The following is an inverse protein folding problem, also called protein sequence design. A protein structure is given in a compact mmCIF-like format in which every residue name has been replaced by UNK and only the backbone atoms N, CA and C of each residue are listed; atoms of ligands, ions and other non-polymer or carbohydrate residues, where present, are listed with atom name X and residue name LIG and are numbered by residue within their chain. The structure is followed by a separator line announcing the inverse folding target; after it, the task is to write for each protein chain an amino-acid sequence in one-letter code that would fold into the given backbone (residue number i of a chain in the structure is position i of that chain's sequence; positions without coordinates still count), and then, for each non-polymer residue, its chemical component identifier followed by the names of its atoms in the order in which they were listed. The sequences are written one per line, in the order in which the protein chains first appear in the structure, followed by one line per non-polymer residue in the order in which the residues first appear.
data_IF_288521255905
#
_entry.id   IF_288521255905
#
_cell.length_a   1.000
_cell.length_b   1.000
_cell.length_c   1.000
_cell.angle_alpha   90.00
_cell.angle_beta   90.00
_cell.angle_gamma   90.00
#
_symmetry.space_group_name_H-M   'P 1'
#
loop_
_entity.id
_entity.type
_entity.pdbx_description
1 polymer ?
#
# COMPACT_ATOMS: atom_id res chain seq x y z
N UNK A 1 56.41 0.30 -66.30
CA UNK A 1 55.89 -1.16 -66.08
C UNK A 1 54.80 -0.27 -65.44
N UNK A 2 53.60 -0.08 -66.06
CA UNK A 2 52.77 -0.14 -67.70
C UNK A 2 53.27 -1.64 -68.45
N UNK A 3 51.98 -2.35 -68.04
CA UNK A 3 51.52 -2.83 -69.16
C UNK A 3 50.34 -3.08 -68.79
N UNK A 4 49.30 -3.14 -69.93
CA UNK A 4 47.52 -3.62 -70.28
C UNK A 4 47.90 -4.76 -70.72
N UNK A 5 47.12 -5.93 -70.30
CA UNK A 5 46.54 -6.74 -71.57
C UNK A 5 44.90 -7.55 -70.51
N UNK A 6 44.07 -7.77 -71.55
CA UNK A 6 43.17 -7.87 -71.84
C UNK A 6 43.18 -9.89 -71.40
N UNK A 7 42.18 -10.88 -71.59
CA UNK A 7 40.60 -10.38 -72.15
C UNK A 7 39.69 -11.39 -71.70
N UNK A 8 38.09 -10.93 -71.44
CA UNK A 8 36.81 -11.99 -71.58
C UNK A 8 36.86 -12.63 -70.45
N UNK A 9 35.48 -12.37 -70.66
CA UNK A 9 34.22 -13.49 -70.02
C UNK A 9 32.91 -13.17 -69.69
N UNK A 10 32.16 -13.33 -70.18
CA UNK A 10 30.58 -13.16 -70.30
C UNK A 10 30.11 -13.92 -68.57
N UNK A 11 29.42 -12.88 -68.02
CA UNK A 11 27.55 -13.17 -67.90
C UNK A 11 26.88 -12.01 -67.46
N UNK A 12 25.40 -12.66 -67.06
CA UNK A 12 24.30 -11.39 -67.12
C UNK A 12 24.43 -11.37 -64.95
N UNK A 13 24.43 -10.14 -65.17
CA UNK A 13 23.67 -9.76 -63.56
C UNK A 13 23.45 -8.28 -63.08
N UNK A 14 22.01 -7.97 -62.73
CA UNK A 14 21.22 -6.74 -62.53
C UNK A 14 22.39 -5.56 -61.57
N UNK A 15 22.58 -4.43 -61.79
CA UNK A 15 23.25 -3.89 -61.23
C UNK A 15 21.88 -3.51 -59.46
N UNK A 16 23.03 -4.14 -58.48
CA UNK A 16 22.39 -3.03 -57.12
C UNK A 16 23.52 -2.26 -57.03
N UNK A 17 22.93 -1.10 -56.08
CA UNK A 17 23.71 0.45 -55.92
C UNK A 17 22.38 1.49 -56.04
N UNK A 18 22.25 2.13 -54.46
CA UNK A 18 22.35 2.12 -53.47
C UNK A 18 22.66 3.51 -53.08
N UNK A 19 21.50 4.40 -52.64
CA UNK A 19 21.47 4.75 -50.96
C UNK A 19 20.48 5.91 -50.68
N UNK A 20 19.51 5.37 -49.81
CA UNK A 20 19.14 6.70 -49.03
C UNK A 20 18.24 5.93 -47.99
N UNK A 21 19.09 5.52 -46.43
CA UNK A 21 18.40 5.79 -45.38
C UNK A 21 17.31 4.82 -44.79
N UNK A 22 17.10 4.07 -43.55
CA UNK A 22 17.97 4.18 -42.30
C UNK A 22 17.58 3.61 -41.66
N UNK A 23 17.94 2.71 -40.49
CA UNK A 23 18.07 1.75 -39.56
C UNK A 23 16.99 0.76 -38.99
N UNK A 24 16.80 0.05 -38.72
CA UNK A 24 16.81 -0.93 -37.37
C UNK A 24 15.56 -0.23 -36.14
N UNK A 25 14.17 -1.32 -36.67
CA UNK A 25 13.76 -1.55 -35.12
C UNK A 25 13.73 -3.25 -34.60
N UNK A 26 14.81 -3.15 -33.44
CA UNK A 26 14.92 -4.46 -33.32
C UNK A 26 13.69 -5.31 -32.76
N UNK A 27 13.34 -5.81 -32.97
CA UNK A 27 12.69 -7.60 -32.79
C UNK A 27 13.13 -7.91 -31.06
N UNK A 28 12.49 -7.18 -30.24
CA UNK A 28 12.17 -7.76 -28.60
C UNK A 28 10.95 -8.60 -28.12
N UNK A 29 10.81 -9.82 -28.71
CA UNK A 29 9.56 -10.20 -28.25
C UNK A 29 9.29 -10.52 -27.30
N UNK A 30 8.60 -9.72 -26.49
CA UNK A 30 7.70 -10.03 -24.71
C UNK A 30 7.23 -11.23 -24.77
N UNK A 31 7.72 -12.32 -24.02
CA UNK A 31 6.42 -13.56 -23.93
C UNK A 31 5.72 -13.05 -23.47
N UNK A 32 4.47 -13.30 -24.02
CA UNK A 32 3.26 -13.39 -23.49
C UNK A 32 2.65 -14.75 -22.63
N UNK A 33 3.07 -14.39 -21.51
CA UNK A 33 2.30 -14.76 -20.23
C UNK A 33 1.43 -15.05 -20.18
N UNK A 34 0.86 -16.41 -20.57
CA UNK A 34 -0.75 -16.80 -20.29
C UNK A 34 -0.96 -16.78 -19.12
N UNK A 35 -1.71 -14.96 -18.30
CA UNK A 35 -2.27 -15.12 -17.30
C UNK A 35 -3.29 -16.47 -16.77
N UNK A 36 -2.82 -17.24 -16.15
CA UNK A 36 -4.25 -18.36 -15.64
C UNK A 36 -5.27 -17.42 -14.63
N UNK A 37 -6.71 -17.50 -15.26
CA UNK A 37 -7.23 -16.69 -14.91
C UNK A 37 -7.66 -16.80 -13.35
N UNK A 38 -7.72 -18.15 -13.01
CA UNK A 38 -8.23 -19.02 -11.55
C UNK A 38 -7.42 -18.42 -10.35
N UNK A 39 -6.36 -18.18 -10.61
CA UNK A 39 -5.42 -17.34 -9.25
C UNK A 39 -5.63 -16.29 -9.12
N UNK A 40 -6.33 -15.44 -7.68
CA UNK A 40 -6.19 -14.41 -7.50
C UNK A 40 -4.64 -14.08 -7.10
N UNK A 41 -4.37 -12.45 -8.16
CA UNK A 41 -2.92 -12.33 -7.71
C UNK A 41 -2.69 -11.93 -6.04
N UNK A 42 -1.56 -11.91 -5.82
CA UNK A 42 -0.98 -11.84 -4.39
C UNK A 42 -1.26 -10.78 -3.41
N UNK A 43 -0.88 -10.12 -4.70
CA UNK A 43 -0.37 -8.41 -3.97
C UNK A 43 -1.82 -7.21 -3.93
N UNK A 44 -2.00 -6.62 -2.69
CA UNK A 44 -2.90 -5.85 -2.78
C UNK A 44 -3.11 -4.84 -3.86
N UNK A 45 -2.41 -4.45 -4.66
CA UNK A 45 -1.97 -3.80 -5.87
C UNK A 45 -2.34 -4.23 -7.28
N UNK A 46 -2.43 -6.05 -7.06
CA UNK A 46 -2.89 -6.54 -8.67
C UNK A 46 -4.34 -6.85 -7.58
N UNK A 47 -5.15 -6.84 -6.80
CA UNK A 47 -6.05 -6.86 -6.19
C UNK A 47 -7.21 -5.68 -6.76
N UNK A 48 -6.10 -4.57 -6.63
CA UNK A 48 -7.25 -3.19 -6.99
C UNK A 48 -7.36 -2.66 -7.78
N UNK A 49 -8.58 -2.57 -8.40
CA UNK A 49 -9.16 -2.20 -10.07
C UNK A 49 -8.57 -0.29 -10.28
N UNK A 50 -7.19 -0.34 -9.96
CA UNK A 50 -6.80 1.33 -9.86
C UNK A 50 -5.44 1.34 -10.38
N UNK A 51 -5.22 2.80 -10.77
CA UNK A 51 -3.78 3.08 -10.89
C UNK A 51 -3.10 2.98 -10.01
N UNK A 52 -1.90 2.33 -10.28
CA UNK A 52 -0.77 1.86 -9.49
C UNK A 52 -0.26 2.87 -8.81
N UNK A 53 -0.04 4.22 -9.31
CA UNK A 53 0.51 5.48 -8.58
C UNK A 53 -0.81 6.08 -7.70
N UNK A 54 -2.00 5.71 -7.65
CA UNK A 54 -3.10 6.39 -6.69
C UNK A 54 -2.57 5.42 -5.68
N UNK A 55 -2.27 4.26 -6.22
CA UNK A 55 -2.65 2.79 -4.60
C UNK A 55 -1.33 3.28 -3.82
N UNK A 56 -0.24 3.79 -4.82
CA UNK A 56 1.16 3.94 -4.00
C UNK A 56 1.71 5.48 -3.04
N UNK A 57 0.27 6.23 -3.66
CA UNK A 57 0.53 7.71 -2.93
C UNK A 57 -0.02 7.47 -1.38
N UNK A 58 -1.43 6.86 -1.73
CA UNK A 58 -2.28 6.71 -0.60
C UNK A 58 -1.84 5.35 0.28
N UNK A 59 -1.15 4.29 -0.18
CA UNK A 59 -0.68 3.38 1.08
C UNK A 59 0.39 3.58 1.53
N UNK A 60 1.43 3.68 0.46
CA UNK A 60 2.95 3.81 0.65
C UNK A 60 4.21 4.60 0.79
N UNK A 61 3.22 6.17 0.14
CA UNK A 61 4.32 7.04 -0.01
C UNK A 61 4.68 8.13 1.54
N UNK A 62 5.53 8.59 2.13
CA UNK A 62 5.36 8.90 2.90
C UNK A 62 4.36 10.11 2.97
N UNK A 63 3.75 10.50 4.09
CA UNK A 63 2.43 11.37 5.07
C UNK A 63 3.30 12.59 4.62
N UNK A 64 4.29 13.17 4.82
CA UNK A 64 5.15 14.32 4.48
C UNK A 64 4.79 14.72 3.15
N UNK A 65 5.18 13.40 2.25
CA UNK A 65 5.36 14.24 0.57
C UNK A 65 3.82 13.80 -0.09
N UNK A 66 2.34 13.06 0.44
CA UNK A 66 1.50 13.64 0.25
C UNK A 66 0.97 14.64 0.95
N UNK A 67 1.53 15.10 2.19
CA UNK A 67 0.89 16.41 2.69
C UNK A 67 1.15 17.98 2.00
N UNK A 68 2.61 17.76 1.49
CA UNK A 68 3.28 18.44 0.46
C UNK A 68 2.62 18.57 -0.73
N UNK A 69 2.25 17.31 -1.38
CA UNK A 69 1.68 17.26 -2.93
C UNK A 69 0.41 18.22 -2.42
N UNK A 70 -0.39 18.06 -1.76
CA UNK A 70 -1.92 18.67 -1.21
C UNK A 70 -1.68 20.12 -1.06
N UNK A 71 -0.68 20.53 -0.07
CA UNK A 71 -0.38 21.84 0.15
C UNK A 71 0.02 22.76 -1.18
N UNK A 72 1.00 21.80 -2.20
CA UNK A 72 1.68 22.59 -3.41
C UNK A 72 0.36 22.57 -4.32
N UNK A 73 -0.65 21.90 -4.45
CA UNK A 73 -2.04 21.62 -5.10
C UNK A 73 -2.72 23.19 -4.37
N UNK A 74 -3.05 23.45 -3.36
CA UNK A 74 -3.81 24.32 -2.52
C UNK A 74 -3.03 25.39 -3.11
N UNK A 75 -1.84 26.13 -2.89
CA UNK A 75 -1.17 26.82 -3.28
C UNK A 75 -0.81 27.26 -4.69
N UNK A 76 -0.53 26.52 -5.69
CA UNK A 76 -0.83 26.83 -6.91
C UNK A 76 -2.42 26.76 -7.51
N UNK A 77 -3.11 26.37 -7.14
CA UNK A 77 -4.71 26.50 -7.29
C UNK A 77 -4.75 28.18 -6.87
N UNK A 78 -4.38 28.91 -5.92
CA UNK A 78 -4.42 30.06 -5.19
C UNK A 78 -4.12 30.83 -5.81
N UNK A 79 -2.61 30.64 -6.45
CA UNK A 79 -1.63 31.62 -7.25
C UNK A 79 -2.43 31.68 -8.24
N UNK A 80 -2.54 30.46 -8.96
CA UNK A 80 -3.57 30.63 -10.42
C UNK A 80 -4.94 31.21 -10.39
N UNK A 81 -5.72 31.11 -9.54
CA UNK A 81 -7.05 32.05 -9.56
C UNK A 81 -6.12 33.43 -9.14
N UNK A 82 -5.59 33.56 -8.62
CA UNK A 82 -5.08 35.13 -8.34
C UNK A 82 -4.17 35.92 -9.46
N UNK A 83 -3.96 35.37 -9.99
CA UNK A 83 -3.76 35.26 -11.96
C UNK A 83 -4.46 35.50 -12.86
N UNK A 84 -5.68 34.67 -13.03
CA UNK A 84 -6.56 34.37 -13.57
C UNK A 84 -7.90 35.20 -13.42
N UNK A 85 -7.97 35.72 -12.09
CA UNK A 85 -9.21 36.84 -11.96
C UNK A 85 -8.64 38.19 -11.89
N UNK A 86 -9.34 39.44 -12.78
CA UNK A 86 -9.09 40.55 -12.85
C UNK A 86 -8.77 40.97 -11.93
N UNK A 87 -8.39 42.32 -11.44
CA UNK A 87 -7.94 42.92 -10.21
C UNK A 87 -8.57 41.97 -8.74
N UNK A 88 -8.15 40.51 -9.28
CA UNK A 88 -7.96 39.50 -7.72
C UNK A 88 -6.71 40.79 -7.01
N UNK A 89 -5.70 41.09 -7.05
CA UNK A 89 -4.95 41.88 -6.09
C UNK A 89 -5.59 43.15 -5.46
N UNK A 90 -6.63 44.16 -6.43
CA UNK A 90 -7.40 45.00 -6.05
C UNK A 90 -8.57 44.66 -4.59
N UNK A 91 -9.39 43.36 -5.19
CA UNK A 91 -10.36 42.49 -4.45
C UNK A 91 -9.33 42.20 -3.01
N UNK A 92 -8.08 41.59 -3.04
CA UNK A 92 -7.39 41.88 -1.61
C UNK A 92 -7.23 43.06 -0.69
N UNK A 93 -7.06 43.64 -1.57
CA UNK A 93 -6.37 45.57 -1.07
C UNK A 93 -7.66 46.31 -0.81
N UNK A 94 -9.02 45.55 -1.08
CA UNK A 94 -10.56 46.06 -0.90
C UNK A 94 -10.87 45.44 0.63
N UNK A 95 -11.09 46.25 1.42
CA UNK A 95 -11.25 46.06 3.15
C UNK A 95 -10.63 44.94 3.50
N UNK A 96 -11.53 44.11 4.68
CA UNK A 96 -10.47 42.81 5.31
C UNK A 96 -10.53 41.37 5.11
N UNK A 97 -10.76 40.94 3.43
CA UNK A 97 -10.77 39.71 3.11
C UNK A 97 -9.94 39.00 3.77
N UNK A 98 -8.49 39.08 3.99
CA UNK A 98 -7.47 38.21 4.67
C UNK A 98 -7.60 38.63 5.79
N UNK A 99 -7.93 39.75 6.63
CA UNK A 99 -8.11 39.46 8.08
C UNK A 99 -9.38 38.44 8.48
N UNK A 100 -10.48 38.74 7.53
CA UNK A 100 -11.90 37.40 7.54
C UNK A 100 -11.29 35.86 7.55
N UNK A 101 -10.61 35.82 6.51
CA UNK A 101 -10.05 34.57 5.97
C UNK A 101 -9.40 33.92 7.21
N UNK A 102 -8.12 34.74 7.44
CA UNK A 102 -7.33 34.03 8.84
C UNK A 102 -7.83 33.76 10.18
N UNK A 103 -9.02 34.97 10.51
CA UNK A 103 -10.23 34.66 11.47
C UNK A 103 -10.96 33.52 11.51
N UNK A 104 -11.58 33.00 10.09
CA UNK A 104 -11.60 31.57 9.51
C UNK A 104 -10.57 30.21 10.38
N UNK A 105 -9.82 30.45 9.72
CA UNK A 105 -8.62 29.88 9.46
C UNK A 105 -8.12 29.33 11.11
N UNK A 106 -8.01 30.33 11.62
CA UNK A 106 -7.10 30.52 13.26
C UNK A 106 -8.79 29.56 14.36
N UNK A 107 -10.14 29.89 13.87
CA UNK A 107 -10.74 29.22 14.42
C UNK A 107 -10.77 27.59 14.02
N UNK A 108 -10.73 27.40 12.90
CA UNK A 108 -10.92 26.08 12.40
C UNK A 108 -10.01 25.17 13.02
N UNK A 109 -8.58 26.23 12.91
CA UNK A 109 -7.35 24.93 13.74
C UNK A 109 -8.04 24.71 15.00
N UNK A 110 -8.27 25.79 15.64
CA UNK A 110 -8.11 25.61 16.89
C UNK A 110 -8.97 24.36 16.84
N UNK A 111 -10.60 24.64 16.43
CA UNK A 111 -11.58 23.34 16.73
C UNK A 111 -11.26 22.31 15.91
N UNK A 112 -10.48 21.78 14.74
CA UNK A 112 -10.33 20.84 14.20
C UNK A 112 -8.63 19.99 15.11
N UNK A 113 -8.02 21.10 15.70
CA UNK A 113 -6.94 20.46 16.68
C UNK A 113 -7.46 19.59 17.77
N UNK A 114 -8.37 20.75 18.39
CA UNK A 114 -9.28 19.83 19.43
C UNK A 114 -10.06 19.04 19.42
N UNK A 115 -10.39 19.04 18.57
CA UNK A 115 -11.46 17.62 17.99
C UNK A 115 -10.50 16.18 17.58
N UNK A 116 -9.43 16.63 16.97
CA UNK A 116 -8.42 15.61 16.95
C UNK A 116 -7.72 14.71 18.25
N UNK A 117 -7.02 16.06 18.94
CA UNK A 117 -6.93 15.25 20.43
C UNK A 117 -7.36 14.53 21.06
N UNK A 118 -9.27 14.93 21.32
CA UNK A 118 -9.94 14.95 22.32
C UNK A 118 -10.67 13.51 21.22
N UNK A 119 -10.22 13.05 20.56
CA UNK A 119 -10.74 11.36 19.39
C UNK A 119 -9.51 10.96 20.40
N UNK A 120 -8.07 11.20 19.89
CA UNK A 120 -6.72 10.22 20.10
C UNK A 120 -6.73 10.13 21.65
N UNK A 121 -7.48 10.92 22.58
CA UNK A 121 -7.88 10.84 24.11
C UNK A 121 -9.10 9.90 24.09
N UNK A 122 -9.69 9.33 23.74
CA UNK A 122 -10.56 8.57 23.62
C UNK A 122 -10.05 7.08 23.06
N UNK A 123 -9.25 7.08 22.51
CA UNK A 123 -8.83 6.08 21.85
C UNK A 123 -7.35 5.75 23.36
N UNK A 124 -6.67 6.27 23.66
CA UNK A 124 -6.00 6.36 24.58
C UNK A 124 -6.58 5.55 26.11
N UNK A 125 -7.95 6.16 26.47
CA UNK A 125 -9.01 6.10 27.74
C UNK A 125 -8.69 4.54 27.64
N UNK A 126 -9.02 4.01 26.18
CA UNK A 126 -9.58 2.42 26.06
C UNK A 126 -8.32 1.57 26.83
N UNK A 127 -7.06 2.04 26.30
CA UNK A 127 -5.78 1.28 26.54
C UNK A 127 -5.46 1.60 28.58
N UNK A 128 -6.15 2.47 29.05
CA UNK A 128 -6.18 2.82 30.32
C UNK A 128 -7.04 1.65 31.17
N UNK A 129 -7.78 0.81 30.65
CA UNK A 129 -8.57 -0.41 31.13
C UNK A 129 -7.83 -0.68 32.62
N UNK A 130 -9.42 -1.97 33.45
CA UNK A 130 -8.87 -2.27 34.18
C UNK A 130 -7.93 -3.36 34.50
N UNK A 131 -6.79 -3.03 35.35
CA UNK A 131 -6.00 -3.91 35.45
C UNK A 131 -5.86 -5.91 34.96
N UNK A 132 -7.65 -6.40 35.39
CA UNK A 132 -7.97 -7.35 35.08
C UNK A 132 -8.07 -7.54 33.52
N UNK A 133 -8.42 -6.73 32.97
CA UNK A 133 -9.08 -7.00 31.08
C UNK A 133 -7.62 -6.84 30.47
N UNK A 134 -5.98 -5.97 31.53
CA UNK A 134 -4.92 -5.86 30.63
C UNK A 134 -4.00 -7.37 30.70
N UNK A 135 -4.20 -7.99 32.09
CA UNK A 135 -3.61 -9.56 32.30
C UNK A 135 -4.67 -10.65 31.21
N UNK A 136 -5.62 -9.86 31.09
CA UNK A 136 -6.53 -10.91 30.06
C UNK A 136 -5.89 -11.42 28.39
N UNK A 137 -5.74 -9.70 27.84
CA UNK A 137 -5.13 -9.14 26.97
C UNK A 137 -3.78 -9.67 26.41
N UNK A 138 -3.23 -9.84 27.95
CA UNK A 138 -1.32 -10.54 27.81
C UNK A 138 -1.61 -11.89 27.75
N UNK A 139 -2.70 -12.44 28.58
CA UNK A 139 -2.47 -13.92 28.59
C UNK A 139 -3.23 -14.44 27.29
N UNK A 140 -3.60 -13.93 26.53
CA UNK A 140 -4.17 -14.23 25.50
C UNK A 140 -2.87 -13.75 24.02
N UNK A 141 -2.24 -13.01 24.17
CA UNK A 141 -1.82 -12.52 23.31
C UNK A 141 0.03 -13.58 23.37
N UNK A 142 0.18 -13.93 24.50
CA UNK A 142 1.27 -14.79 25.34
C UNK A 142 0.60 -15.97 24.46
N UNK A 143 -0.32 -16.71 24.63
CA UNK A 143 -1.13 -17.92 24.35
C UNK A 143 -1.23 -18.06 23.19
N UNK A 144 -1.07 -17.07 22.39
CA UNK A 144 -0.97 -16.79 20.64
C UNK A 144 0.77 -17.01 20.01
N UNK A 145 1.55 -16.17 21.13
CA UNK A 145 2.76 -16.48 20.29
C UNK A 145 3.27 -17.81 20.76
N UNK A 146 3.04 -18.57 22.02
CA UNK A 146 3.32 -19.87 21.67
C UNK A 146 2.62 -21.01 21.03
N UNK A 147 1.11 -20.54 20.56
CA UNK A 147 1.00 -21.07 19.04
C UNK A 147 1.74 -21.19 18.05
N UNK A 148 2.04 -19.77 17.80
CA UNK A 148 3.21 -19.74 16.91
C UNK A 148 4.36 -20.16 16.52
N UNK A 149 4.91 -20.68 18.03
CA UNK A 149 5.85 -20.99 18.70
C UNK A 149 6.69 -22.49 18.19
N UNK A 150 5.12 -23.38 18.83
CA UNK A 150 4.84 -24.67 18.46
C UNK A 150 4.54 -24.81 16.83
N UNK A 151 4.56 -24.01 16.13
CA UNK A 151 4.18 -24.34 14.73
C UNK A 151 5.43 -24.16 13.97
N UNK A 152 6.19 -23.18 14.40
CA UNK A 152 7.99 -22.97 13.52
C UNK A 152 8.44 -23.38 14.08
N UNK A 153 8.27 -24.33 15.02
CA UNK A 153 9.07 -25.10 15.68
C UNK A 153 10.75 -24.35 16.07
N UNK A 154 10.23 -23.28 16.99
CA UNK A 154 11.20 -22.30 17.83
C UNK A 154 10.70 -22.55 19.61
N UNK A 155 11.93 -22.09 20.00
CA UNK A 155 11.63 -22.29 21.36
C UNK A 155 10.47 -21.15 22.19
N UNK A 156 10.95 -19.97 20.85
CA UNK A 156 10.49 -18.60 21.71
C UNK A 156 10.22 -18.31 20.21
N UNK A 157 8.86 -17.67 20.25
CA UNK A 157 8.30 -16.34 18.98
C UNK A 157 9.28 -15.52 18.65
N UNK A 158 9.57 -14.82 17.47
CA UNK A 158 10.31 -13.66 17.20
C UNK A 158 9.47 -12.17 18.24
N UNK A 159 10.91 -11.94 18.75
CA UNK A 159 9.59 -10.52 19.04
C UNK A 159 9.73 -9.65 18.51
N UNK A 160 10.41 -9.24 17.68
CA UNK A 160 9.87 -8.01 16.28
C UNK A 160 8.77 -8.06 15.44
N UNK A 161 8.18 -7.51 15.40
CA UNK A 161 6.50 -7.81 14.21
C UNK A 161 7.27 -8.60 13.21
N UNK A 162 8.42 -7.74 12.21
CA UNK A 162 8.86 -8.16 10.99
C UNK A 162 9.42 -9.62 10.83
N UNK A 163 9.92 -9.97 11.65
CA UNK A 163 10.58 -11.33 12.05
C UNK A 163 9.64 -12.04 11.99
N UNK A 164 8.45 -12.01 13.19
CA UNK A 164 7.72 -12.85 13.12
C UNK A 164 6.45 -12.98 12.42
N UNK A 165 6.23 -12.27 11.59
CA UNK A 165 5.69 -12.38 10.30
C UNK A 165 6.27 -12.99 9.11
N UNK A 166 7.70 -12.84 9.06
CA UNK A 166 8.48 -13.65 8.29
C UNK A 166 8.69 -14.86 8.54
N UNK A 167 9.01 -15.41 9.93
CA UNK A 167 8.64 -16.86 10.13
C UNK A 167 7.46 -17.19 9.93
N UNK A 168 6.49 -16.62 10.17
CA UNK A 168 5.19 -17.65 9.75
C UNK A 168 5.34 -17.40 8.07
N UNK A 169 5.77 -16.67 7.70
CA UNK A 169 5.20 -16.66 5.85
C UNK A 169 6.54 -18.10 5.44
N UNK A 170 8.13 -17.87 6.24
CA UNK A 170 8.77 -19.04 5.59
C UNK A 170 8.53 -20.67 6.16
N UNK A 171 7.85 -20.54 6.87
CA UNK A 171 7.43 -21.97 7.39
C UNK A 171 6.03 -22.42 6.37
N UNK A 172 5.72 -21.78 6.23
CA UNK A 172 4.51 -21.84 4.94
C UNK A 172 5.08 -21.71 4.33
N UNK A 173 5.81 -21.51 3.75
CA UNK A 173 6.84 -21.93 2.39
C UNK A 173 7.00 -23.55 2.76
N UNK A 174 7.65 -23.50 3.47
CA UNK A 174 8.33 -25.11 3.79
C UNK A 174 7.20 -25.87 3.78
N UNK A 175 6.26 -25.25 4.28
CA UNK A 175 5.29 -26.69 4.74
C UNK A 175 4.28 -27.24 2.94
N UNK A 176 4.06 -25.59 2.83
CA UNK A 176 4.08 -26.47 0.80
C UNK A 176 5.30 -26.99 0.37
N UNK A 177 6.26 -26.90 0.52
CA UNK A 177 7.09 -27.82 -0.49
C UNK A 177 7.04 -29.23 0.35
N UNK A 178 6.62 -29.42 1.71
CA UNK A 178 6.87 -31.13 2.36
C UNK A 178 5.45 -31.91 1.82
N UNK A 179 4.14 -30.65 1.40
CA UNK A 179 3.08 -31.40 1.07
C UNK A 179 3.18 -31.67 -0.43
N UNK A 180 4.38 -30.45 -1.36
CA UNK A 180 4.68 -31.19 -2.60
C UNK A 180 5.41 -32.57 -2.69
N UNK A 181 6.32 -32.87 -1.77
CA UNK A 181 7.25 -33.85 -1.60
C UNK A 181 6.36 -34.76 -0.94
N UNK A 182 5.39 -35.10 -0.32
CA UNK A 182 4.37 -36.14 0.14
C UNK A 182 3.34 -36.45 -0.42
N UNK A 183 3.16 -36.03 -2.25
CA UNK A 183 2.26 -36.49 -3.14
C UNK A 183 3.48 -36.95 -3.88
N UNK A 184 2.73 -38.51 -4.12
CA UNK A 184 3.81 -39.72 -4.72
C UNK A 184 3.78 -39.17 -6.62
N UNK A 185 4.81 -39.86 -6.96
CA UNK A 185 4.24 -39.56 -8.77
C UNK A 185 2.81 -40.26 -8.87
N UNK A 186 2.77 -41.05 -8.58
CA UNK A 186 2.05 -42.22 -9.05
C UNK A 186 0.64 -41.90 -8.75
N UNK A 187 0.01 -40.71 -7.72
CA UNK A 187 -1.06 -40.24 -7.51
C UNK A 187 -1.67 -39.57 -8.95
N UNK A 188 -3.11 -39.61 -8.57
CA UNK A 188 -3.87 -38.54 -9.87
C UNK A 188 -3.00 -37.63 -10.55
N UNK A 189 -3.06 -37.01 -11.75
CA UNK A 189 -2.70 -36.42 -12.13
C UNK A 189 -3.20 -34.88 -12.14
N UNK A 190 -4.61 -35.39 -12.19
CA UNK A 190 -5.13 -33.66 -11.63
C UNK A 190 -4.88 -32.85 -10.19
N UNK A 191 -4.89 -33.87 -9.15
CA UNK A 191 -4.71 -33.86 -8.01
C UNK A 191 -3.21 -33.50 -7.93
N UNK A 192 -2.17 -33.94 -8.87
CA UNK A 192 -0.68 -33.21 -8.71
C UNK A 192 -0.30 -32.07 -8.77
N UNK A 193 -1.31 -31.66 -10.17
CA UNK A 193 -1.60 -30.40 -11.19
C UNK A 193 -1.60 -29.14 -9.81
N UNK A 194 -2.87 -29.69 -9.49
CA UNK A 194 -3.53 -28.79 -8.40
C UNK A 194 -3.32 -28.40 -6.90
N UNK A 195 -2.12 -29.45 -6.65
CA UNK A 195 -0.74 -29.41 -5.65
C UNK A 195 -0.17 -28.39 -6.05
N UNK A 196 0.31 -28.71 -7.02
CA UNK A 196 1.67 -28.13 -7.65
C UNK A 196 1.10 -26.32 -7.98
N UNK A 197 0.56 -26.76 -8.80
CA UNK A 197 -0.49 -24.92 -8.53
C UNK A 197 -0.47 -24.14 -7.41
N UNK A 198 -1.32 -24.63 -6.47
CA UNK A 198 -1.55 -24.06 -4.81
C UNK A 198 0.09 -23.99 -4.08
N UNK A 199 1.23 -25.03 -4.38
CA UNK A 199 2.38 -25.19 -3.55
C UNK A 199 3.31 -23.84 -3.84
N UNK A 200 3.18 -23.94 -5.57
CA UNK A 200 4.22 -23.16 -6.52
C UNK A 200 3.29 -21.71 -6.19
N UNK A 201 2.36 -20.84 -5.84
CA UNK A 201 1.69 -20.21 -5.62
C UNK A 201 1.91 -19.36 -4.25
N UNK A 202 1.86 -20.37 -3.48
CA UNK A 202 2.14 -20.11 -1.95
C UNK A 202 4.28 -19.89 -1.83
N UNK A 203 4.67 -20.58 -2.31
CA UNK A 203 6.36 -20.46 -2.27
C UNK A 203 6.83 -19.52 -2.39
N UNK A 204 6.28 -18.73 -3.96
CA UNK A 204 6.43 -17.82 -4.56
C UNK A 204 5.82 -16.61 -3.55
N UNK A 205 4.92 -16.75 -3.30
CA UNK A 205 4.18 -15.51 -2.34
C UNK A 205 5.04 -15.52 -1.14
N UNK A 206 5.49 -16.75 -0.55
CA UNK A 206 6.23 -16.53 0.45
C UNK A 206 7.29 -15.83 0.43
N UNK A 207 8.57 -16.40 -0.50
CA UNK A 207 9.47 -15.95 -0.76
C UNK A 207 9.57 -14.32 -0.70
N UNK A 208 8.46 -13.30 -1.66
CA UNK A 208 8.50 -12.52 -1.72
C UNK A 208 7.77 -11.42 -0.56
N UNK A 209 7.19 -11.80 -0.07
CA UNK A 209 6.94 -11.47 1.20
C UNK A 209 7.77 -11.28 2.10
N UNK A 210 8.73 -12.58 2.82
CA UNK A 210 9.81 -12.66 3.34
C UNK A 210 10.96 -11.98 2.82
N UNK A 211 11.09 -11.41 1.07
CA UNK A 211 11.68 -10.87 0.87
C UNK A 211 11.96 -9.31 1.15
N UNK A 212 10.57 -8.77 1.46
CA UNK A 212 10.13 -7.37 2.01
C UNK A 212 10.05 -6.82 3.18
N UNK A 213 10.03 -8.16 4.17
CA UNK A 213 10.40 -8.23 5.48
C UNK A 213 11.41 -8.38 6.32
N UNK A 214 12.68 -8.59 5.40
CA UNK A 214 14.38 -8.75 5.58
C UNK A 214 14.91 -7.51 6.22
N UNK A 215 14.71 -6.06 5.59
CA UNK A 215 14.52 -4.65 6.33
C UNK A 215 13.40 -3.51 6.42
N UNK A 216 12.66 -4.90 7.26
CA UNK A 216 11.17 -3.70 7.22
C UNK A 216 11.10 -3.31 8.53
N UNK A 217 11.58 -1.70 9.19
CA UNK A 217 11.21 -1.81 10.47
C UNK A 217 10.13 -1.12 10.16
N UNK A 218 9.51 -1.69 12.23
CA UNK A 218 7.92 -1.17 12.30
C UNK A 218 7.59 0.26 12.61
N UNK A 219 6.55 0.40 11.93
CA UNK A 219 6.02 1.92 11.80
C UNK A 219 6.28 2.40 10.42
N UNK A 220 7.06 1.57 10.01
CA UNK A 220 6.91 1.60 8.34
C UNK A 220 5.89 0.78 7.32
N UNK A 221 5.31 1.21 6.40
CA UNK A 221 4.21 0.83 5.68
C UNK A 221 4.74 -1.13 5.28
N UNK A 222 5.52 -1.23 5.41
CA UNK A 222 6.44 -2.43 4.79
C UNK A 222 6.06 -3.49 5.42
N UNK A 223 5.91 -3.57 7.00
CA UNK A 223 5.68 -3.88 7.65
C UNK A 223 3.87 -4.48 7.46
N UNK A 224 2.79 -3.99 7.31
CA UNK A 224 1.79 -3.63 7.32
C UNK A 224 1.77 -3.82 5.40
N UNK A 225 2.05 -3.77 4.36
CA UNK A 225 1.94 -4.24 3.11
C UNK A 225 2.28 -5.52 3.21
N UNK A 226 3.55 -6.31 3.30
CA UNK A 226 3.76 -7.59 3.71
C UNK A 226 3.15 -8.60 3.98
N UNK A 227 1.90 -7.88 5.45
CA UNK A 227 1.03 -8.66 6.70
C UNK A 227 -0.23 -8.74 5.22
N UNK A 228 -0.54 -7.72 4.26
CA UNK A 228 -1.72 -7.71 3.68
C UNK A 228 -1.53 -8.01 2.47
N UNK A 229 -0.17 -8.63 1.84
CA UNK A 229 0.67 -8.81 0.30
C UNK A 229 0.40 -10.90 0.46
N UNK A 230 0.04 -11.32 1.51
CA UNK A 230 0.12 -12.35 1.61
C UNK A 230 -1.37 -13.21 2.05
N UNK A 231 -1.70 -13.65 0.65
CA UNK A 231 -3.12 -14.11 0.53
C UNK A 231 -3.80 -15.14 1.41
N UNK A 232 -3.35 -15.49 2.40
CA UNK A 232 -3.70 -16.59 3.13
C UNK A 232 -4.97 -17.02 3.19
N UNK A 233 -5.83 -16.49 2.41
CA UNK A 233 -7.85 -16.64 2.82
C UNK A 233 -8.07 -16.98 1.74
N UNK A 234 -7.47 -16.36 0.33
CA UNK A 234 -7.54 -17.84 -0.72
C UNK A 234 -6.72 -18.93 -0.63
N UNK A 235 -5.56 -19.35 0.02
CA UNK A 235 -4.56 -20.21 0.26
C UNK A 235 -5.30 -21.72 0.81
N UNK A 236 -6.18 -21.19 2.10
CA UNK A 236 -6.41 -22.05 3.16
C UNK A 236 -7.76 -22.24 2.50
N UNK A 237 -8.96 -21.49 1.25
CA UNK A 237 -10.08 -22.12 0.80
C UNK A 237 -9.55 -23.20 -0.13
N UNK A 238 -8.23 -23.03 -1.24
CA UNK A 238 -7.80 -23.53 -2.53
C UNK A 238 -7.40 -25.55 -1.62
N UNK A 239 -6.39 -25.00 -0.13
CA UNK A 239 -6.19 -26.04 0.48
C UNK A 239 -7.16 -27.15 0.68
N UNK A 240 -8.48 -26.57 1.12
CA UNK A 240 -9.77 -27.35 1.86
C UNK A 240 -10.15 -27.44 0.84
N UNK A 241 -10.30 -27.11 -0.66
CA UNK A 241 -11.02 -27.77 -1.90
C UNK A 241 -10.28 -29.60 -2.26
N UNK A 242 -9.15 -29.00 -1.96
CA UNK A 242 -8.32 -30.03 -2.73
C UNK A 242 -8.59 -31.60 -1.47
N UNK A 243 -8.77 -30.64 0.07
CA UNK A 243 -8.90 -31.99 0.54
C UNK A 243 -10.37 -32.59 0.57
N UNK A 244 -11.53 -31.78 0.17
CA UNK A 244 -12.64 -32.68 0.27
C UNK A 244 -12.69 -32.92 -1.50
N UNK A 245 -11.61 -32.26 -2.29
CA UNK A 245 -12.49 -33.47 -3.85
C UNK A 245 -11.66 -34.01 -3.91
N UNK A 246 -10.31 -34.45 -3.22
CA UNK A 246 -9.64 -35.55 -3.22
C UNK A 246 -9.23 -36.69 -2.32
N UNK A 247 -10.32 -36.33 -1.15
CA UNK A 247 -10.31 -37.20 -0.06
C UNK A 247 -9.79 -38.60 0.09
N UNK A 248 -10.31 -39.13 -0.99
CA UNK A 248 -9.88 -40.90 -1.51
C UNK A 248 -8.92 -41.13 -2.20
N UNK A 249 -8.48 -39.89 -2.35
CA UNK A 249 -6.99 -39.99 -3.43
C UNK A 249 -5.78 -39.64 -2.71
N UNK A 250 -5.97 -39.10 -1.93
CA UNK A 250 -4.80 -38.35 -0.51
C UNK A 250 -4.34 -39.73 0.37
N UNK A 251 -3.04 -39.90 0.35
CA UNK A 251 -2.94 -40.78 1.10
C UNK A 251 -2.50 -39.96 2.57
N UNK A 252 -2.23 -40.95 3.65
CA UNK A 252 -2.07 -40.19 5.02
C UNK A 252 -1.05 -39.35 4.97
N UNK A 253 0.00 -39.61 4.36
CA UNK A 253 1.12 -38.41 4.66
C UNK A 253 0.83 -37.15 4.16
N UNK A 254 0.38 -37.12 2.93
CA UNK A 254 -0.30 -35.88 2.60
C UNK A 254 -1.60 -35.32 2.94
N UNK A 255 -2.09 -35.75 3.29
CA UNK A 255 -3.34 -35.39 4.07
C UNK A 255 -2.93 -34.74 5.07
N UNK A 256 -1.84 -35.76 6.20
CA UNK A 256 -1.24 -34.68 7.32
C UNK A 256 -0.68 -34.09 7.30
N UNK A 257 0.14 -33.78 5.74
CA UNK A 257 1.14 -32.34 5.24
C UNK A 257 0.14 -31.20 4.92
N UNK A 258 -0.98 -31.57 4.20
CA UNK A 258 -1.90 -30.62 4.01
C UNK A 258 -2.97 -30.15 5.35
N UNK A 259 -3.24 -30.75 6.23
CA UNK A 259 -3.33 -30.26 7.45
C UNK A 259 -2.74 -29.44 8.21
N UNK A 260 -1.18 -29.78 7.68
CA UNK A 260 -0.45 -28.74 8.27
C UNK A 260 -0.01 -27.32 7.94
N UNK A 261 -0.24 -27.68 6.57
CA UNK A 261 0.16 -26.42 5.95
C UNK A 261 -1.62 -25.81 6.47
N UNK A 262 -2.35 -26.24 6.51
CA UNK A 262 -3.76 -25.14 6.53
C UNK A 262 -3.56 -24.78 7.80
N UNK A 263 -3.05 -25.79 9.37
CA UNK A 263 -2.70 -24.99 10.63
C UNK A 263 -2.03 -23.86 10.73
N UNK A 264 -1.15 -23.66 9.94
CA UNK A 264 0.41 -22.58 9.73
C UNK A 264 -0.44 -21.63 9.19
N UNK A 265 -1.18 -21.73 8.22
CA UNK A 265 -2.11 -20.63 7.06
C UNK A 265 -3.19 -19.87 7.95
N UNK A 266 -4.07 -20.79 9.12
CA UNK A 266 -5.04 -19.91 10.18
C UNK A 266 -3.90 -19.17 10.93
N UNK A 267 -2.89 -19.17 11.44
CA UNK A 267 -1.78 -18.41 12.38
C UNK A 267 -1.82 -17.24 11.62
N UNK A 268 -1.88 -16.36 10.79
CA UNK A 268 -1.32 -15.77 9.42
C UNK A 268 -2.86 -14.68 9.78
N UNK A 269 -4.41 -15.06 10.05
CA UNK A 269 -5.31 -14.40 10.15
C UNK A 269 -5.58 -13.67 11.76
N UNK A 270 -5.06 -14.01 12.67
CA UNK A 270 -4.98 -13.64 14.11
C UNK A 270 -3.55 -12.77 14.34
N UNK A 271 -2.28 -13.04 13.31
CA UNK A 271 -0.85 -12.18 13.17
C UNK A 271 -1.20 -11.20 12.56
N UNK A 272 -2.18 -11.06 11.02
CA UNK A 272 -2.15 -10.21 10.59
C UNK A 272 -3.40 -9.14 11.05
N UNK A 273 -4.16 -9.33 11.52
CA UNK A 273 -5.33 -8.64 12.54
C UNK A 273 -4.63 -7.74 13.63
N UNK A 274 -3.74 -8.20 14.58
CA UNK A 274 -3.11 -7.88 15.52
C UNK A 274 -2.12 -6.69 15.16
N UNK A 275 -1.35 -7.07 13.77
CA UNK A 275 -0.52 -6.18 13.46
C UNK A 275 -1.31 -4.86 12.67
N UNK A 276 -2.15 -5.20 12.22
CA UNK A 276 -2.93 -4.16 11.77
C UNK A 276 -3.82 -3.14 12.95
N UNK A 277 -4.01 -3.64 14.20
CA UNK A 277 -4.03 -3.38 15.17
C UNK A 277 -3.01 -2.05 15.39
N UNK A 278 -2.04 -2.76 15.67
CA UNK A 278 -0.89 -1.71 16.51
C UNK A 278 -0.39 -0.85 15.52
N UNK A 279 -0.54 -1.09 13.83
CA UNK A 279 -0.38 -0.47 12.93
C UNK A 279 -1.42 1.19 12.84
N UNK A 280 -2.18 0.95 12.97
CA UNK A 280 -2.91 2.09 12.90
C UNK A 280 -3.22 2.94 14.41
N UNK A 281 -2.72 2.08 15.51
CA UNK A 281 -2.25 2.53 16.97
C UNK A 281 -1.61 3.69 16.85
N UNK A 282 -0.21 3.09 15.92
CA UNK A 282 0.86 3.66 16.12
C UNK A 282 0.67 5.07 15.31
N UNK A 283 0.15 4.92 13.85
CA UNK A 283 -0.42 5.97 12.53
C UNK A 283 -0.98 6.87 13.67
N UNK A 284 -2.03 6.49 14.15
CA UNK A 284 -2.88 7.51 15.61
C UNK A 284 -1.98 8.58 15.99
N UNK A 285 -1.59 7.61 16.87
CA UNK A 285 -0.49 8.63 17.87
C UNK A 285 0.44 9.67 17.27
N UNK A 286 1.30 9.02 15.99
CA UNK A 286 2.03 9.83 14.85
C UNK A 286 1.35 10.86 14.83
N UNK A 287 -0.06 11.05 13.96
CA UNK A 287 -0.44 11.74 13.82
C UNK A 287 -1.11 13.03 14.62
N UNK A 288 -1.52 12.27 15.87
CA UNK A 288 -1.59 13.73 17.44
C UNK A 288 -0.37 14.51 17.42
N UNK A 289 0.20 13.82 17.36
CA UNK A 289 1.68 14.28 17.71
C UNK A 289 2.38 15.05 16.77
N UNK A 290 2.07 14.93 15.46
CA UNK A 290 2.47 15.83 14.41
C UNK A 290 1.33 17.11 14.14
N UNK A 291 -0.38 16.69 14.17
CA UNK A 291 -0.72 17.53 14.36
C UNK A 291 -0.62 18.61 15.19
N UNK A 292 -0.18 18.45 17.08
CA UNK A 292 0.08 19.57 17.85
C UNK A 292 1.34 20.14 17.23
N UNK A 293 2.38 19.87 16.68
CA UNK A 293 3.44 20.22 16.38
C UNK A 293 3.43 21.73 15.26
N UNK A 294 3.14 21.00 14.33
CA UNK A 294 2.36 22.04 13.00
C UNK A 294 1.46 22.90 13.33
N UNK A 295 0.06 21.94 14.21
CA UNK A 295 -0.87 23.61 14.48
C UNK A 295 -0.10 24.98 14.95
N UNK A 296 0.81 24.44 15.88
CA UNK A 296 1.26 25.95 16.70
C UNK A 296 1.69 27.07 15.44
N UNK A 297 2.92 26.49 14.40
CA UNK A 297 3.10 27.04 13.61
C UNK A 297 2.25 28.05 12.58
N UNK A 298 0.99 27.12 12.45
CA UNK A 298 -0.09 27.34 11.33
C UNK A 298 -1.50 28.55 12.26
N UNK A 299 -1.29 28.16 13.75
CA UNK A 299 -1.92 29.27 14.70
C UNK A 299 -1.11 30.88 14.34
N UNK A 300 0.39 30.34 14.71
CA UNK A 300 1.26 32.08 14.30
C UNK A 300 0.83 32.35 13.57
N UNK A 301 1.37 32.25 12.73
CA UNK A 301 1.19 32.40 10.94
C UNK A 301 -0.42 33.59 10.88
N UNK A 302 -1.29 32.53 11.67
CA UNK A 302 -2.46 32.88 11.22
C UNK A 302 -2.86 33.93 12.18
N UNK A 303 -3.00 34.02 13.07
CA UNK A 303 -2.09 35.50 14.48
C UNK A 303 -1.30 36.66 13.68
N UNK A 304 -0.44 36.04 13.36
CA UNK A 304 1.02 37.28 12.57
C UNK A 304 -0.31 37.97 11.47
N UNK A 305 -0.61 37.01 10.44
CA UNK A 305 -1.42 37.80 9.34
C UNK A 305 -2.93 38.58 9.38
N UNK A 306 -3.30 38.22 11.50
CA UNK A 306 -4.40 39.42 11.34
C UNK A 306 -4.06 40.60 12.07
N UNK A 307 -2.78 40.37 12.85
CA UNK A 307 -2.52 41.50 13.69
C UNK A 307 -1.49 42.52 12.76
N UNK A 308 -0.71 42.49 11.99
CA UNK A 308 0.10 42.99 11.49
C UNK A 308 0.55 43.04 9.89
N UNK A 309 -0.50 42.01 9.52
CA UNK A 309 -0.84 42.38 7.44
C UNK A 309 -0.88 43.65 6.83
N UNK A 310 -0.14 44.52 6.41
CA UNK A 310 -0.64 45.01 5.64
C UNK A 310 -0.34 45.31 4.05
N UNK A 311 -1.57 45.06 3.50
CA UNK A 311 -1.58 44.88 1.89
C UNK A 311 -0.63 45.59 1.32
N UNK A 312 -0.08 47.11 1.62
CA UNK A 312 0.54 48.27 1.12
C UNK A 312 1.94 47.97 1.30
N UNK A 313 2.40 47.37 2.43
CA UNK A 313 3.72 46.45 2.42
C UNK A 313 4.56 45.76 1.49
N UNK A 314 3.04 44.91 0.31
CA UNK A 314 3.57 44.31 -0.49
C UNK A 314 3.46 45.16 -2.11
N UNK A 315 4.69 45.77 -2.39
CA UNK A 315 4.42 46.28 -3.33
C UNK A 315 5.26 45.63 -4.08
N UNK A 316 5.07 45.24 -5.90
CA UNK A 316 6.13 44.30 -6.81
C UNK A 316 5.27 43.22 -7.38
N UNK A 317 5.88 42.50 -8.31
CA UNK A 317 5.43 41.13 -8.70
C UNK A 317 6.43 39.95 -8.84
N UNK A 318 6.17 39.03 -8.61
CA UNK A 318 7.42 37.99 -8.72
C UNK A 318 7.05 36.67 -9.76
N UNK A 319 7.69 36.20 -10.46
CA UNK A 319 7.53 35.68 -11.96
C UNK A 319 6.22 35.76 -12.67
N UNK A 320 6.07 37.23 -12.74
CA UNK A 320 4.87 37.51 -13.26
C UNK A 320 3.46 37.85 -12.16
N UNK A 321 3.10 37.23 -10.78
CA UNK A 321 2.48 37.24 -10.33
C UNK A 321 2.76 38.36 -9.39
N UNK A 322 1.18 39.52 -8.77
CA UNK A 322 1.22 40.38 -7.72
C UNK A 322 2.53 39.37 -6.49
N UNK A 323 3.26 40.13 -5.51
CA UNK A 323 3.47 39.27 -4.41
C UNK A 323 2.49 39.41 -3.37
N UNK A 324 1.71 40.52 -3.49
CA UNK A 324 0.78 39.98 -2.50
C UNK A 324 -0.21 38.61 -2.52
N UNK A 325 -0.78 38.46 -3.65
CA UNK A 325 -1.21 37.19 -4.18
C UNK A 325 -0.26 35.83 -3.71
N UNK A 326 1.03 35.99 -4.04
CA UNK A 326 1.76 34.93 -3.49
C UNK A 326 1.68 34.84 -1.85
N UNK A 327 2.31 36.05 -1.13
CA UNK A 327 2.40 36.65 0.42
C UNK A 327 0.89 35.58 0.89
N UNK A 328 0.13 36.17 0.44
CA UNK A 328 -1.08 35.57 0.62
C UNK A 328 -1.48 33.69 0.97
N UNK A 329 -1.42 33.56 0.08
CA UNK A 329 -1.32 31.90 -1.10
C UNK A 329 -0.38 31.26 -0.23
N UNK A 330 0.94 32.02 0.22
CA UNK A 330 1.74 30.84 1.35
C UNK A 330 1.21 30.90 2.19
N UNK A 331 0.68 31.75 3.08
CA UNK A 331 0.46 32.35 4.63
C UNK A 331 -0.88 31.35 5.04
N UNK A 332 -1.83 31.59 3.78
CA UNK A 332 -3.19 30.08 3.60
C UNK A 332 -2.65 28.78 3.58
N UNK A 333 -1.74 28.89 3.46
CA UNK A 333 -0.83 27.40 2.58
C UNK A 333 -0.67 26.98 4.12
N UNK A 334 0.33 27.33 4.91
CA UNK A 334 1.06 27.54 5.93
C UNK A 334 -0.34 27.19 7.05
N UNK A 335 -1.22 27.82 6.95
CA UNK A 335 -2.18 27.65 8.17
C UNK A 335 -2.98 26.67 7.66
N UNK A 336 -3.10 25.94 6.41
CA UNK A 336 -4.13 24.58 6.51
C UNK A 336 -2.95 23.64 6.38
N UNK A 337 -1.90 23.67 6.76
CA UNK A 337 -1.45 22.48 6.78
C UNK A 337 -1.60 21.52 7.61
N UNK A 338 -1.49 21.66 8.73
CA UNK A 338 -2.61 20.67 10.20
C UNK A 338 -3.59 20.27 9.60
N UNK A 339 -4.44 20.37 8.70
CA UNK A 339 -5.71 19.87 7.94
C UNK A 339 -5.15 18.73 6.63
N UNK A 340 -3.98 19.79 6.05
CA UNK A 340 -3.67 18.92 5.09
C UNK A 340 -2.99 17.15 5.70
N UNK A 341 -2.00 17.77 6.41
CA UNK A 341 -1.50 16.28 7.45
C UNK A 341 -2.77 15.54 8.06
N UNK A 342 -3.75 15.88 8.31
CA UNK A 342 -4.74 15.15 8.79
C UNK A 342 -5.61 14.46 7.44
N UNK A 343 -5.57 14.85 6.13
CA UNK A 343 -6.22 14.53 5.46
C UNK A 343 -5.26 13.50 4.50
N UNK A 344 -4.35 13.55 4.65
CA UNK A 344 -3.01 12.53 4.26
C UNK A 344 -3.61 11.11 5.29
N UNK A 345 -3.17 11.22 6.49
CA UNK A 345 -3.21 10.53 7.35
C UNK A 345 -4.71 9.78 7.32
N UNK A 346 -6.39 10.33 7.15
CA UNK A 346 -7.00 9.62 7.54
C UNK A 346 -7.47 8.59 5.92
N UNK A 347 -7.01 9.43 4.93
CA UNK A 347 -7.41 8.51 3.77
C UNK A 347 -6.53 7.14 3.49
N UNK A 348 -5.40 8.13 4.21
CA UNK A 348 -4.70 6.09 4.31
C UNK A 348 -5.15 5.20 5.04
N UNK A 349 -5.65 5.44 6.61
CA UNK A 349 -6.64 4.24 7.28
C UNK A 349 -7.84 4.16 6.57
N UNK A 350 -8.56 4.83 5.81
CA UNK A 350 -9.66 4.72 5.02
C UNK A 350 -9.43 3.75 4.14
N UNK A 351 -8.25 4.04 3.11
CA UNK A 351 -8.18 2.96 2.11
C UNK A 351 -7.46 1.79 2.33
N UNK A 352 -6.67 1.39 4.12
CA UNK A 352 -6.56 0.13 4.35
C UNK A 352 -7.61 -0.26 4.96
N UNK A 353 -8.36 0.64 5.41
CA UNK A 353 -9.59 -0.08 5.92
C UNK A 353 -11.00 -0.65 5.03
N UNK A 354 -10.76 -0.20 3.78
CA UNK A 354 -11.49 -0.29 2.50
C UNK A 354 -11.25 -1.92 1.89
N UNK A 355 -9.49 -2.21 2.10
CA UNK A 355 -8.99 -2.52 1.34
C UNK A 355 -8.57 -4.29 1.99
N UNK A 356 -9.08 -4.15 3.58
CA UNK A 356 -9.10 -5.42 4.47
C UNK A 356 -10.44 -5.45 5.33
N UNK A 357 -11.46 -4.92 4.94
CA UNK A 357 -12.46 -5.06 5.31
C UNK A 357 -13.25 -6.75 5.43
N UNK A 358 -12.58 -7.70 4.54
CA UNK A 358 -12.84 -9.09 4.69
C UNK A 358 -12.39 -9.56 5.83
N UNK A 359 -12.67 -9.42 7.20
CA UNK A 359 -12.64 -10.62 8.07
C UNK A 359 -13.20 -11.82 7.97
N UNK A 360 -12.43 -12.93 7.29
CA UNK A 360 -13.05 -14.05 6.96
C UNK A 360 -12.89 -14.35 5.31
N UNK A 361 -13.30 -16.00 4.86
CA UNK A 361 -13.28 -16.52 4.10
C UNK A 361 -13.89 -15.83 2.62
N UNK A 362 -14.98 -14.74 3.51
CA UNK A 362 -15.72 -13.99 2.09
C UNK A 362 -14.58 -13.03 1.25
N UNK A 363 -14.65 -13.64 -0.32
CA UNK A 363 -14.47 -12.96 -1.46
C UNK A 363 -15.20 -11.60 -1.24
N UNK A 364 -15.15 -10.51 -0.65
CA UNK A 364 -15.60 -9.38 -0.82
C UNK A 364 -15.32 -8.79 -1.75
N UNK A 365 -16.09 -9.01 -3.43
CA UNK A 365 -15.15 -8.45 -4.31
C UNK A 365 -16.87 -9.04 -5.60
N UNK A 366 -17.03 -7.83 -6.53
CA UNK A 366 -17.72 -8.60 -7.64
C UNK A 366 -17.09 -9.16 -8.20
N UNK A 367 -16.92 -10.35 -8.68
CA UNK A 367 -16.02 -11.00 -9.08
C UNK A 367 -17.44 -11.35 -10.12
N UNK A 368 -17.24 -11.30 -11.74
CA UNK A 368 -18.12 -11.36 -12.70
C UNK A 368 -18.28 -13.40 -12.91
N UNK A 369 -17.84 -14.01 -12.02
CA UNK A 369 -17.67 -15.24 -12.47
C UNK A 369 -17.42 -15.95 -11.00
N UNK A 370 -18.39 -16.32 -9.88
CA UNK A 370 -18.59 -17.01 -9.42
C UNK A 370 -19.61 -17.48 -9.59
N UNK A 371 -20.09 -19.32 -10.33
CA UNK A 371 -20.83 -19.66 -9.95
C UNK A 371 -21.52 -20.06 -8.86
N UNK A 372 -22.91 -19.58 -9.31
CA UNK A 372 -23.75 -19.79 -7.91
C UNK A 372 -24.03 -21.23 -7.52
N UNK A 373 -24.02 -21.51 -6.16
CA UNK A 373 -23.87 -22.72 -6.00
C UNK A 373 -25.09 -22.99 -5.93
N UNK A 374 -25.96 -23.73 -6.88
CA UNK A 374 -27.16 -24.74 -6.86
C UNK A 374 -27.03 -25.31 -5.85
N UNK A 375 -28.04 -25.09 -4.66
CA UNK A 375 -29.30 -25.97 -3.83
C UNK A 375 -29.98 -26.35 -4.90
N UNK A 376 -29.98 -27.64 -4.42
CA UNK A 376 -30.66 -28.61 -5.35
C UNK A 376 -31.61 -29.31 -3.91
N UNK A 377 -32.90 -28.73 -4.48
CA UNK A 377 -34.07 -29.03 -3.49
C UNK A 377 -34.38 -30.24 -3.38
#
# INVERSE_FOLDING_TARGET
MADSDEPAGADDGEPAGGDSDEPGETASGEPSGADDDETPGDRLRDRAAGSRLKLWLLLEADRWLVTTLLLALVFGVLVCVGMLVPDGAAAIRSGDPVETLFQGLLTATITGVTLVLTLNQLVLSQELGAAGDQRDRMDGAMGFRDDVADRIDTPVSPARPAQFLRALVDVAGERAADLRAAVPETADPELREEITDLTDSLTRNADRVSAGLDDARFGSFGVLSAALNFNYSWKIFAARQISERYDDSLDATATDALDELIEVLKLFGPAREHFKTLYFQWDLITLSRQILAVSVPALLVSAAMIAFFDAADYAGTVAGVDTLVVAVAAATTLALLPFMLLIAYVMRIATVTKHTLSIGPFILRETDDVSEVEWDQ
#
